data_IF_870933320133
#
_entry.id   IF_870933320133
#
_cell.length_a   1.000
_cell.length_b   1.000
_cell.length_c   1.000
_cell.angle_alpha   90.00
_cell.angle_beta   90.00
_cell.angle_gamma   90.00
#
_symmetry.space_group_name_H-M   'P 1'
#
loop_
_entity.id
_entity.type
_entity.pdbx_description
1 polymer ?
#
# COMPACT_ATOMS: atom_id res chain seq x y z
N UNK A 1 -8.36 2.30 15.48
CA UNK A 1 -7.62 1.83 14.38
C UNK A 1 -6.98 2.71 13.54
N UNK A 2 -5.75 2.33 12.77
CA UNK A 2 -5.03 3.02 12.14
C UNK A 2 -5.28 2.64 10.46
N UNK A 3 -5.20 3.51 9.46
CA UNK A 3 -5.16 2.80 8.18
C UNK A 3 -4.10 3.82 7.20
N UNK A 4 -3.36 2.87 6.69
CA UNK A 4 -2.24 3.39 5.99
C UNK A 4 -2.78 3.14 4.50
N UNK A 5 -2.07 4.08 3.39
CA UNK A 5 -2.95 4.20 2.41
C UNK A 5 -1.77 4.82 1.43
N UNK A 6 -1.18 3.55 0.51
CA UNK A 6 -0.04 4.35 -0.76
C UNK A 6 -0.65 4.13 -1.80
N UNK A 7 -0.77 5.81 -2.66
CA UNK A 7 -1.02 6.07 -3.39
C UNK A 7 0.13 5.92 -4.47
N UNK A 8 -0.64 5.80 -5.71
CA UNK A 8 0.49 5.72 -6.90
C UNK A 8 -0.63 5.94 -8.27
N UNK A 9 0.12 6.47 -9.09
CA UNK A 9 -0.33 6.25 -10.58
C UNK A 9 0.28 5.48 -11.67
N UNK A 10 -0.16 4.24 -12.11
CA UNK A 10 0.30 3.55 -12.84
C UNK A 10 0.56 3.84 -14.25
N UNK A 11 1.19 3.41 -15.17
CA UNK A 11 1.67 3.69 -16.16
C UNK A 11 0.29 3.14 -17.65
N UNK A 12 -0.49 3.73 -17.70
CA UNK A 12 -1.74 3.57 -18.67
C UNK A 12 -0.97 2.23 -19.62
N UNK A 13 -1.67 0.82 -19.68
CA UNK A 13 -1.40 -0.11 -20.16
C UNK A 13 -0.55 -1.48 -19.33
N UNK A 14 -0.54 -0.78 -18.15
CA UNK A 14 0.71 -1.72 -16.95
C UNK A 14 -0.40 -2.15 -15.60
N UNK A 15 -1.84 -2.07 -16.19
CA UNK A 15 -2.61 -1.84 -14.74
C UNK A 15 -2.59 -3.43 -14.49
N UNK A 16 -2.71 -4.38 -15.45
CA UNK A 16 -2.41 -6.09 -15.15
C UNK A 16 -1.25 -6.35 -14.16
N UNK A 17 -0.19 -5.68 -14.70
CA UNK A 17 1.22 -5.83 -13.62
C UNK A 17 1.12 -5.04 -12.38
N UNK A 18 0.60 -4.01 -11.96
CA UNK A 18 0.30 -3.92 -11.08
C UNK A 18 -0.68 -4.54 -10.01
N UNK A 19 -1.65 -4.94 -10.47
CA UNK A 19 -1.94 -5.87 -9.82
C UNK A 19 -1.21 -7.11 -9.41
N UNK A 20 -0.66 -7.00 -10.22
CA UNK A 20 0.14 -8.63 -9.49
C UNK A 20 1.22 -8.52 -9.05
N UNK A 21 1.88 -6.99 -9.07
CA UNK A 21 2.98 -6.75 -7.88
C UNK A 21 2.03 -6.36 -6.89
N UNK A 22 1.04 -6.00 -6.69
CA UNK A 22 0.34 -6.07 -5.50
C UNK A 22 -0.17 -7.59 -4.58
N UNK A 23 -0.04 -8.34 -6.08
CA UNK A 23 -0.33 -9.86 -5.15
C UNK A 23 0.94 -10.21 -4.42
N UNK A 24 1.89 -10.23 -5.55
CA UNK A 24 3.29 -10.59 -4.99
C UNK A 24 3.57 -10.06 -3.55
N UNK A 25 3.41 -8.48 -3.26
CA UNK A 25 3.37 -8.17 -1.94
C UNK A 25 2.91 -9.33 -0.52
N UNK A 26 1.14 -8.76 -0.98
CA UNK A 26 0.66 -9.78 -0.40
C UNK A 26 1.17 -11.01 0.15
N UNK A 27 1.37 -11.88 -0.97
CA UNK A 27 1.76 -13.54 -0.70
C UNK A 27 3.04 -13.16 0.16
N UNK A 28 4.06 -12.20 0.65
CA UNK A 28 5.10 -12.26 1.42
C UNK A 28 4.33 -11.78 2.97
N UNK A 29 3.15 -10.50 2.70
CA UNK A 29 2.46 -10.34 4.22
C UNK A 29 1.89 -11.63 4.83
N UNK A 30 1.24 -12.65 3.92
CA UNK A 30 0.76 -13.65 4.72
C UNK A 30 1.82 -14.81 4.73
N UNK A 31 2.58 -15.00 3.96
CA UNK A 31 3.96 -15.57 4.71
C UNK A 31 4.49 -15.22 6.30
N UNK A 32 5.05 -14.36 6.18
CA UNK A 32 5.32 -12.92 7.42
C UNK A 32 4.38 -13.15 8.60
N UNK A 33 2.94 -13.56 8.54
CA UNK A 33 1.98 -12.81 9.05
C UNK A 33 1.67 -11.82 9.24
N UNK A 34 2.08 -10.56 8.70
CA UNK A 34 1.63 -9.34 8.21
C UNK A 34 0.46 -9.21 8.02
N UNK A 35 -0.25 -7.99 7.83
CA UNK A 35 -1.66 -6.99 7.44
C UNK A 35 -1.04 -7.13 5.74
N UNK A 36 -2.09 -7.81 5.38
CA UNK A 36 -2.51 -7.85 3.79
C UNK A 36 -3.17 -6.26 3.13
N UNK A 37 -2.87 -6.40 2.05
CA UNK A 37 -3.10 -4.66 1.65
C UNK A 37 -3.91 -5.21 0.62
N UNK A 38 -5.24 -4.03 0.64
CA UNK A 38 -6.37 -3.91 -0.52
C UNK A 38 -6.18 -3.50 -1.41
N UNK A 39 -5.99 -3.46 -2.51
CA UNK A 39 -6.15 -2.32 -3.73
C UNK A 39 -7.50 -1.88 -4.17
N UNK A 40 -7.52 -0.48 -3.81
CA UNK A 40 -8.54 0.35 -4.58
C UNK A 40 -8.24 0.91 -5.45
N UNK A 41 -9.17 1.21 -6.21
CA UNK A 41 -9.46 2.01 -7.68
C UNK A 41 -10.54 2.88 -7.40
N UNK A 42 -10.25 4.33 -8.08
CA UNK A 42 -11.35 5.23 -7.92
C UNK A 42 -12.03 4.90 -9.28
N UNK A 43 -13.51 4.81 -8.82
CA UNK A 43 -14.39 4.76 -9.87
C UNK A 43 -14.28 5.79 -11.11
N UNK A 44 -14.64 7.04 -10.32
CA UNK A 44 -14.44 8.45 -10.72
C UNK A 44 -13.14 9.31 -10.00
N UNK A 45 -12.26 10.17 -10.36
CA UNK A 45 -11.59 10.51 -10.08
C UNK A 45 -9.71 10.33 -11.08
N UNK A 46 -8.39 10.46 -10.67
CA UNK A 46 -7.56 10.54 -11.73
C UNK A 46 -7.49 9.15 -12.06
N UNK A 47 -6.93 9.31 -13.03
CA UNK A 47 -7.60 8.14 -14.04
C UNK A 47 -5.88 6.99 -13.88
N UNK A 48 -6.22 6.03 -13.63
CA UNK A 48 -4.72 5.17 -13.13
C UNK A 48 -4.69 5.02 -12.46
N UNK A 49 -5.20 6.07 -11.16
CA UNK A 49 -4.47 5.59 -9.67
C UNK A 49 -5.04 4.31 -8.90
N UNK A 50 -4.28 4.05 -8.48
CA UNK A 50 -3.83 2.47 -7.50
C UNK A 50 -3.26 2.98 -6.13
N UNK A 51 -4.15 2.45 -5.01
CA UNK A 51 -3.94 3.05 -3.57
C UNK A 51 -3.74 1.35 -3.14
N UNK A 52 -3.11 1.44 -2.82
CA UNK A 52 -2.61 0.27 -1.44
C UNK A 52 -2.83 0.03 0.12
N UNK A 53 -4.22 -0.45 0.45
CA UNK A 53 -5.00 -0.31 1.87
C UNK A 53 -4.80 -0.79 2.72
N UNK A 54 -4.35 -0.57 4.02
CA UNK A 54 -4.00 -1.92 5.09
C UNK A 54 -4.53 -1.28 6.17
N UNK A 55 -5.43 -1.99 7.32
CA UNK A 55 -5.95 -1.06 8.30
C UNK A 55 -5.35 -1.96 9.55
N UNK A 56 -4.77 -1.36 10.76
CA UNK A 56 -4.02 -1.82 12.10
C UNK A 56 -4.88 -1.18 13.04
N UNK A 57 -4.97 -2.06 14.23
CA UNK A 57 -5.64 -2.05 15.48
C UNK A 57 -4.72 -0.55 16.21
N UNK A 58 -3.34 -0.17 15.86
CA UNK A 58 -2.70 1.23 16.74
C UNK A 58 -1.63 1.53 15.83
N UNK A 59 -1.78 2.42 16.33
CA UNK A 59 0.10 3.11 15.40
C UNK A 59 1.72 2.09 15.55
N UNK A 60 1.46 1.52 16.55
CA UNK A 60 2.66 0.38 17.30
C UNK A 60 2.21 -0.57 16.48
N UNK A 61 1.33 -1.17 16.03
CA UNK A 61 1.07 -1.97 15.41
C UNK A 61 1.56 -2.17 13.63
N UNK A 62 1.21 -0.68 13.15
CA UNK A 62 1.91 -0.48 12.10
C UNK A 62 3.22 0.19 11.62
N UNK A 63 3.93 0.42 12.69
CA UNK A 63 5.03 0.99 12.55
C UNK A 63 6.00 -0.22 12.64
N UNK A 64 5.49 -1.23 13.70
CA UNK A 64 6.13 -2.29 13.98
C UNK A 64 6.22 -3.48 12.41
N UNK A 65 5.40 -3.30 11.84
CA UNK A 65 4.59 -3.83 10.48
C UNK A 65 5.68 -3.40 9.59
N UNK A 66 5.78 -1.82 9.65
CA UNK A 66 6.80 -1.34 8.18
C UNK A 66 8.17 -1.17 8.50
N UNK A 67 8.55 -1.54 9.71
CA UNK A 67 9.96 -1.65 9.80
C UNK A 67 10.24 -3.26 9.95
N UNK A 68 9.57 -4.30 10.03
CA UNK A 68 9.83 -5.27 9.16
C UNK A 68 9.59 -5.87 8.03
N UNK A 69 8.75 -5.19 7.23
CA UNK A 69 8.64 -5.17 5.81
C UNK A 69 9.76 -4.50 5.24
N UNK A 70 10.70 -3.30 5.70
CA UNK A 70 11.34 -2.73 5.23
C UNK A 70 12.88 -3.24 5.80
N UNK A 71 13.12 -3.98 6.54
CA UNK A 71 13.95 -5.07 6.89
C UNK A 71 14.13 -6.22 6.07
N UNK A 72 12.95 -6.68 5.78
CA UNK A 72 12.88 -8.00 4.89
C UNK A 72 13.54 -7.88 2.90
N UNK A 73 14.40 -8.75 2.97
CA UNK A 73 15.02 -8.50 1.55
C UNK A 73 14.09 -8.91 0.56
N UNK A 74 13.41 -9.87 0.91
CA UNK A 74 12.15 -10.51 -0.58
C UNK A 74 11.39 -9.10 -0.37
N UNK A 75 10.47 -8.98 0.50
CA UNK A 75 9.54 -8.23 0.52
C UNK A 75 10.17 -6.64 -0.19
N UNK A 76 11.30 -5.76 0.31
CA UNK A 76 11.60 -4.69 -0.64
C UNK A 76 11.97 -5.13 -1.59
N UNK A 77 12.34 -6.30 -2.07
CA UNK A 77 13.00 -6.94 -4.18
C UNK A 77 11.43 -6.69 -4.40
N UNK A 78 10.63 -7.12 -4.24
CA UNK A 78 9.52 -6.69 -4.96
C UNK A 78 8.46 -5.33 -4.53
N UNK A 79 8.75 -4.66 -3.61
CA UNK A 79 8.54 -3.40 -3.56
C UNK A 79 8.81 -2.74 -4.48
N UNK A 80 10.22 -2.79 -4.90
CA UNK A 80 10.98 -1.79 -5.78
C UNK A 80 10.58 -2.19 -7.13
N UNK A 81 10.43 -3.15 -7.60
CA UNK A 81 9.69 -3.65 -8.91
C UNK A 81 9.00 -2.47 -9.22
N UNK A 82 7.78 -2.10 -8.50
CA UNK A 82 6.93 -1.48 -8.30
C UNK A 82 7.32 -0.02 -9.19
N UNK A 83 8.80 0.67 -8.91
CA UNK A 83 8.98 1.66 -9.53
C UNK A 83 8.47 2.00 -11.10
N UNK A 84 8.94 0.87 -11.87
CA UNK A 84 9.00 0.76 -13.10
C UNK A 84 7.52 0.74 -13.95
N UNK A 85 6.50 0.32 -12.45
CA UNK A 85 5.26 1.02 -12.98
C UNK A 85 4.08 1.92 -12.93
N UNK A 86 5.04 3.05 -12.18
CA UNK A 86 4.74 4.43 -11.67
C UNK A 86 4.86 5.12 -13.12
N UNK A 87 3.61 5.83 -13.75
CA UNK A 87 3.62 6.51 -14.25
C UNK A 87 4.82 7.80 -14.45
N UNK A 88 5.49 8.12 -15.52
CA UNK A 88 6.07 9.32 -15.57
C UNK A 88 5.41 10.38 -15.01
N UNK A 89 6.75 11.26 -14.36
CA UNK A 89 6.06 12.76 -13.64
C UNK A 89 4.91 12.79 -12.67
N UNK A 90 4.57 11.69 -11.95
CA UNK A 90 3.49 11.51 -10.95
C UNK A 90 4.80 10.97 -9.60
N UNK A 91 4.05 11.44 -8.72
CA UNK A 91 4.80 11.43 -7.45
C UNK A 91 4.12 9.93 -6.41
N UNK A 92 4.33 8.60 -5.92
CA UNK A 92 3.82 8.00 -4.80
C UNK A 92 3.69 8.69 -3.66
N UNK A 93 2.90 9.40 -2.67
CA UNK A 93 2.19 9.35 -1.57
C UNK A 93 1.40 8.63 -0.45
N UNK A 94 1.95 8.71 0.87
CA UNK A 94 1.56 7.71 1.61
C UNK A 94 0.57 8.46 2.56
N UNK A 95 -0.08 8.17 2.99
CA UNK A 95 -0.95 8.68 4.66
C UNK A 95 -1.21 7.92 5.21
N UNK A 96 -1.52 7.99 6.30
CA UNK A 96 -2.00 7.53 7.68
C UNK A 96 -2.90 8.25 8.29
N UNK A 97 -3.82 7.29 8.66
CA UNK A 97 -5.11 8.37 9.32
C UNK A 97 -5.43 7.03 10.58
N UNK A 98 -6.11 7.88 11.34
CA UNK A 98 -6.57 7.14 12.45
C UNK A 98 -8.06 7.27 12.57
N UNK A 99 -8.56 6.66 13.04
CA UNK A 99 -10.15 6.77 13.64
C UNK A 99 -10.59 7.73 15.14
N UNK A 100 -10.83 8.89 14.72
CA UNK A 100 -11.51 9.92 15.38
C UNK A 100 -12.28 9.67 16.34
N UNK A 101 -11.99 10.26 17.54
CA UNK A 101 -13.30 9.82 18.82
C UNK A 101 -14.56 10.85 18.54
N UNK A 102 -15.54 9.90 17.85
CA UNK A 102 -16.58 11.46 18.26
C UNK A 102 -17.27 11.27 19.28
N UNK A 103 -16.96 11.02 20.69
CA UNK A 103 -17.48 11.31 21.90
C UNK A 103 -16.33 12.31 22.73
N UNK A 104 -16.89 13.20 23.02
CA UNK A 104 -16.07 14.07 23.69
C UNK A 104 -16.02 13.51 25.35
N UNK A 105 -14.88 13.33 26.04
CA UNK A 105 -15.00 12.65 27.73
C UNK A 105 -15.20 13.84 27.92
#
# INVERSE_FOLDING_TARGET
MVRHRLHNTVTLGRFNDALQWARDINAVCKKRGWTEFTVMVPSFGVVNQFILEAAYPDHAAFFRENEAFQADSEAMSIYRHGVELVAHGTHPWDELEETAPLQLA
#
